data_IF_327002440595
#
_entry.id   IF_327002440595
#
_cell.length_a   1.000
_cell.length_b   1.000
_cell.length_c   1.000
_cell.angle_alpha   90.00
_cell.angle_beta   90.00
_cell.angle_gamma   90.00
#
_symmetry.space_group_name_H-M   'P 1'
#
loop_
_entity.id
_entity.type
_entity.pdbx_description
1 polymer ?
#
# COMPACT_ATOMS: atom_id res chain seq x y z
N UNK A 1 22.70 24.23 1.48
CA UNK A 1 21.98 23.32 1.75
C UNK A 1 21.37 21.77 1.55
N UNK A 2 21.80 20.71 1.60
CA UNK A 2 21.92 19.58 0.36
C UNK A 2 20.19 19.33 0.86
N UNK A 3 19.84 18.81 0.23
CA UNK A 3 18.21 17.62 0.13
C UNK A 3 18.47 16.43 0.77
N UNK A 4 18.07 16.40 2.14
CA UNK A 4 17.69 15.07 2.59
C UNK A 4 17.08 14.03 1.71
N UNK A 5 17.74 13.69 1.03
CA UNK A 5 17.06 12.21 -0.07
C UNK A 5 16.97 11.62 0.84
N UNK A 6 16.00 10.69 0.86
CA UNK A 6 15.71 9.37 1.74
C UNK A 6 16.73 8.92 1.41
N UNK A 7 17.26 7.74 2.63
CA UNK A 7 18.81 7.33 2.27
C UNK A 7 18.04 5.91 1.81
N UNK A 8 19.24 5.24 1.11
CA UNK A 8 18.92 3.66 0.32
C UNK A 8 17.93 2.89 1.13
N UNK A 9 18.11 2.61 2.62
CA UNK A 9 17.45 1.37 3.36
C UNK A 9 16.00 2.54 3.74
N UNK A 10 15.47 3.75 3.41
CA UNK A 10 13.91 3.69 3.61
C UNK A 10 13.40 3.78 2.22
N UNK A 11 13.99 3.93 0.85
CA UNK A 11 13.39 3.61 -0.21
C UNK A 11 13.37 1.98 -0.24
N UNK A 12 13.76 1.12 0.23
CA UNK A 12 14.23 -0.48 0.60
C UNK A 12 12.79 -0.98 1.47
N UNK A 13 12.82 -0.64 2.67
CA UNK A 13 11.99 -0.80 3.57
C UNK A 13 10.61 -0.57 3.12
N UNK A 14 10.15 0.88 2.44
CA UNK A 14 9.05 1.28 1.43
C UNK A 14 8.73 0.71 0.72
N UNK A 15 9.89 -0.39 0.32
CA UNK A 15 9.38 -1.12 -0.85
C UNK A 15 8.67 -2.41 -0.23
N UNK A 16 9.34 -2.98 0.25
CA UNK A 16 9.33 -4.00 0.98
C UNK A 16 7.89 -4.53 2.06
N UNK A 17 7.49 -3.21 2.40
CA UNK A 17 6.30 -2.70 3.13
C UNK A 17 5.03 -2.92 1.85
N UNK A 18 5.69 -1.80 0.50
CA UNK A 18 4.33 -2.03 -0.55
C UNK A 18 4.34 -3.75 -1.12
N UNK A 19 5.17 -4.67 -1.14
CA UNK A 19 4.99 -6.02 -1.47
C UNK A 19 4.42 -6.87 -0.71
N UNK A 20 4.58 -6.27 0.80
CA UNK A 20 3.68 -6.83 2.01
C UNK A 20 2.04 -6.67 1.54
N UNK A 21 1.92 -5.49 1.75
CA UNK A 21 0.40 -5.19 1.08
C UNK A 21 -0.02 -5.73 -0.09
N UNK A 22 0.72 -5.92 -1.08
CA UNK A 22 0.28 -6.52 -2.36
C UNK A 22 -0.21 -7.79 -2.17
N UNK A 23 0.80 -8.81 -0.90
CA UNK A 23 0.87 -9.96 -0.68
C UNK A 23 -0.53 -10.30 0.10
N UNK A 24 -1.07 -8.90 1.20
CA UNK A 24 -2.13 -9.35 1.68
C UNK A 24 -3.47 -8.83 1.23
N UNK A 25 -3.23 -7.97 0.26
CA UNK A 25 -4.41 -7.31 -0.61
C UNK A 25 -4.95 -8.73 -1.61
N UNK A 26 -3.82 -9.57 -2.01
CA UNK A 26 -4.21 -11.00 -3.18
C UNK A 26 -4.82 -12.07 -2.05
N UNK A 27 -3.96 -12.36 -1.08
CA UNK A 27 -4.45 -13.20 -0.02
C UNK A 27 -6.22 -13.16 0.48
N UNK A 28 -6.47 -11.45 0.53
CA UNK A 28 -7.48 -11.35 1.30
C UNK A 28 -8.96 -11.43 0.21
N UNK A 29 -8.47 -11.00 -1.23
CA UNK A 29 -8.99 -10.91 -2.29
C UNK A 29 -9.59 -12.23 -2.61
N UNK A 30 -8.60 -13.38 -2.89
CA UNK A 30 -8.70 -15.41 -2.54
C UNK A 30 -9.62 -15.67 -1.56
N UNK A 31 -9.89 -14.80 -0.36
CA UNK A 31 -10.41 -15.16 0.69
C UNK A 31 -12.07 -15.21 0.27
N UNK A 32 -11.95 -13.82 0.16
CA UNK A 32 -13.68 -13.02 -0.48
C UNK A 32 -14.37 -14.07 -1.39
N UNK A 33 -13.44 -14.27 -2.74
CA UNK A 33 -13.77 -15.06 -3.46
C UNK A 33 -14.41 -16.71 -2.93
N UNK A 34 -13.82 -17.27 -2.24
CA UNK A 34 -14.04 -18.28 -1.70
C UNK A 34 -15.13 -18.80 -0.25
N UNK A 35 -15.25 -17.09 -0.03
CA UNK A 35 -16.90 -17.00 0.73
C UNK A 35 -17.94 -16.77 -0.15
N UNK A 36 -17.42 -15.94 -1.17
CA UNK A 36 -18.63 -15.66 -2.23
C UNK A 36 -19.23 -17.51 -3.13
N UNK A 37 -18.09 -17.88 -2.91
CA UNK A 37 -18.11 -19.39 -3.43
C UNK A 37 -19.20 -19.99 -2.55
N UNK A 38 -19.43 -20.07 -1.32
CA UNK A 38 -20.32 -20.78 -0.33
C UNK A 38 -21.03 -19.73 0.06
N UNK A 39 -21.30 -18.68 -0.60
CA UNK A 39 -22.63 -18.37 -0.18
C UNK A 39 -22.85 -17.45 0.81
N UNK A 40 -21.71 -16.92 1.23
CA UNK A 40 -21.29 -16.44 2.74
C UNK A 40 -21.07 -15.24 2.11
N UNK A 41 -21.94 -13.99 1.51
CA UNK A 41 -22.26 -13.05 1.03
C UNK A 41 -21.42 -11.34 1.66
N UNK A 42 -21.96 -11.78 2.84
CA UNK A 42 -21.80 -10.65 3.63
C UNK A 42 -20.38 -10.53 4.31
N UNK A 43 -19.72 -11.42 4.38
CA UNK A 43 -17.88 -11.82 5.03
C UNK A 43 -17.52 -11.59 3.62
N UNK A 44 -18.12 -11.96 2.29
CA UNK A 44 -17.12 -11.80 0.98
C UNK A 44 -17.09 -10.16 1.12
N UNK A 45 -17.90 -9.88 1.01
CA UNK A 45 -18.03 -8.24 1.00
C UNK A 45 -17.25 -7.27 1.90
N UNK A 46 -17.20 -7.91 3.79
CA UNK A 46 -16.23 -7.18 4.02
C UNK A 46 -14.92 -7.38 4.03
N UNK A 47 -14.32 -8.63 3.35
CA UNK A 47 -12.92 -8.76 3.05
C UNK A 47 -12.46 -7.78 1.98
N UNK A 48 -14.01 -7.68 0.66
CA UNK A 48 -13.62 -7.35 -0.17
C UNK A 48 -13.37 -5.25 -0.01
N UNK A 49 -13.85 -5.01 0.57
CA UNK A 49 -13.81 -3.48 1.30
C UNK A 49 -12.74 -3.58 2.44
N UNK A 50 -11.91 -4.68 3.14
CA UNK A 50 -10.38 -4.37 3.64
C UNK A 50 -9.12 -4.28 2.59
N UNK A 51 -9.67 -5.93 1.89
CA UNK A 51 -8.85 -5.16 0.14
C UNK A 51 -8.53 -4.32 -0.30
N UNK A 52 -10.06 -3.03 -0.88
CA UNK A 52 -9.78 -1.57 -0.95
C UNK A 52 -8.95 -0.57 -0.21
N UNK A 53 -8.99 -1.05 0.98
CA UNK A 53 -8.53 -0.12 2.11
C UNK A 53 -6.60 -0.46 1.90
N UNK A 54 -6.36 -1.99 1.95
CA UNK A 54 -5.17 -1.94 1.43
C UNK A 54 -4.70 -1.90 0.42
N UNK A 55 -4.88 -2.11 -0.97
CA UNK A 55 -4.83 -1.38 -1.89
C UNK A 55 -4.21 -0.08 -2.18
N UNK A 56 -5.59 1.32 -1.17
CA UNK A 56 -5.43 2.27 -1.18
C UNK A 56 -4.03 2.82 -0.34
N UNK A 57 -3.55 1.75 0.55
CA UNK A 57 -2.32 1.81 1.27
C UNK A 57 -1.14 1.66 0.79
N UNK A 58 -1.46 0.78 -0.21
CA UNK A 58 -0.29 0.32 -1.41
C UNK A 58 0.31 1.44 -2.06
N UNK A 59 -1.07 2.19 -3.01
CA UNK A 59 -0.93 3.22 -3.33
C UNK A 59 0.04 4.43 -3.30
N UNK A 60 -0.87 4.78 -1.94
CA UNK A 60 -0.21 5.80 -1.70
C UNK A 60 1.28 5.38 -1.18
N UNK A 61 1.30 4.49 -0.66
CA UNK A 61 3.13 3.97 -0.24
C UNK A 61 4.18 4.13 -1.82
N UNK A 62 3.00 3.47 -2.47
CA UNK A 62 4.00 3.64 -4.23
C UNK A 62 4.74 5.00 -4.21
N UNK A 63 3.66 5.89 -3.84
CA UNK A 63 3.32 7.67 -4.77
C UNK A 63 4.58 7.78 -3.77
N UNK A 64 4.45 7.81 -2.43
CA UNK A 64 5.44 8.26 -1.76
C UNK A 64 6.62 7.85 -1.98
N UNK A 65 7.40 6.42 -2.27
CA UNK A 65 8.61 6.43 -2.79
C UNK A 65 8.68 6.44 -4.03
N UNK A 66 7.92 6.92 -4.88
CA UNK A 66 8.47 7.64 -6.26
C UNK A 66 8.56 9.02 -5.99
N UNK A 67 7.71 10.04 -5.45
CA UNK A 67 8.48 10.76 -5.15
C UNK A 67 9.31 11.08 -4.28
N UNK A 68 9.43 10.34 -3.62
CA UNK A 68 10.92 9.90 -2.67
C UNK A 68 12.51 9.93 -3.29
N UNK A 69 12.00 8.76 -4.57
CA UNK A 69 13.04 8.83 -5.52
C UNK A 69 13.34 9.83 -6.89
N UNK A 70 12.46 10.46 -6.41
CA UNK A 70 12.38 12.17 -7.37
C UNK A 70 12.96 12.85 -6.92
N UNK A 71 13.24 12.74 -5.53
CA UNK A 71 13.47 14.01 -4.84
C UNK A 71 12.91 15.37 -4.60
N UNK A 72 11.88 14.90 -4.83
CA UNK A 72 10.39 15.49 -4.70
C UNK A 72 9.78 15.86 -2.90
N UNK A 73 10.07 15.09 -1.83
CA UNK A 73 10.07 15.58 -0.96
C UNK A 73 10.66 16.98 -0.14
N UNK A 74 10.42 17.97 -0.79
CA UNK A 74 10.58 19.19 -0.54
C UNK A 74 9.64 19.81 -0.95
N UNK A 75 9.04 20.79 0.05
CA UNK A 75 7.57 21.22 0.35
C UNK A 75 6.33 20.28 0.81
N UNK A 76 6.37 19.60 1.85
CA UNK A 76 5.80 19.80 3.05
C UNK A 76 5.86 21.05 3.21
N UNK A 77 5.32 22.05 3.53
CA UNK A 77 4.76 23.24 3.86
C UNK A 77 5.19 23.06 5.94
N UNK A 78 6.27 23.47 6.44
CA UNK A 78 6.24 23.71 7.57
C UNK A 78 5.80 25.46 7.49
N UNK A 79 4.77 25.48 8.21
CA UNK A 79 4.09 26.96 8.03
C UNK A 79 3.40 27.30 9.82
#
# INVERSE_FOLDING_TARGET
MQPNSPTADLVKSMTEVADTLHDSFTSLLSAAVRLAEVGQDEEAKLLLELAKEIQSAEDKMRTHTKDSRVGKILKLNVH
#
